data_IF_957260870990
#
_entry.id   IF_957260870990
#
_cell.length_a   1.000
_cell.length_b   1.000
_cell.length_c   1.000
_cell.angle_alpha   90.00
_cell.angle_beta   90.00
_cell.angle_gamma   90.00
#
_symmetry.space_group_name_H-M   'P 1'
#
loop_
_entity.id
_entity.type
_entity.pdbx_description
1 polymer ?
#
# COMPACT_ATOMS: atom_id res chain seq x y z
N UNK A 1 19.03 -9.04 -22.36
CA UNK A 1 18.77 -9.78 -21.08
C UNK A 1 18.35 -11.12 -21.64
N UNK A 2 19.44 -11.73 -21.11
CA UNK A 2 18.79 -13.87 -21.04
C UNK A 2 18.29 -14.63 -19.87
N UNK A 3 17.68 -14.11 -18.76
CA UNK A 3 17.24 -14.05 -17.54
C UNK A 3 16.68 -13.25 -17.05
N UNK A 4 15.65 -13.92 -15.67
CA UNK A 4 14.53 -12.94 -14.74
C UNK A 4 15.55 -12.23 -13.92
N UNK A 5 14.81 -10.94 -13.34
CA UNK A 5 15.47 -10.06 -12.78
C UNK A 5 15.78 -10.94 -11.37
N UNK A 6 16.92 -10.00 -10.35
CA UNK A 6 17.05 -10.54 -9.31
C UNK A 6 15.63 -10.24 -8.06
N UNK A 7 15.93 -10.90 -7.41
CA UNK A 7 15.18 -10.92 -6.10
C UNK A 7 15.39 -10.15 -5.18
N UNK A 8 14.77 -9.17 -4.38
CA UNK A 8 15.19 -8.52 -3.19
C UNK A 8 13.66 -9.11 -1.98
N UNK A 9 14.10 -9.54 -1.16
CA UNK A 9 13.31 -9.90 0.17
C UNK A 9 12.33 -7.98 0.12
N UNK A 10 11.02 -8.20 0.88
CA UNK A 10 10.89 -6.65 1.11
C UNK A 10 11.62 -6.68 2.56
N UNK A 11 11.73 -5.16 2.63
CA UNK A 11 12.83 -4.45 4.02
C UNK A 11 11.65 -4.90 4.93
N UNK A 12 10.33 -4.99 4.89
CA UNK A 12 9.66 -5.21 6.02
C UNK A 12 8.99 -6.22 5.64
N UNK A 13 8.95 -7.07 6.40
CA UNK A 13 9.22 -8.67 6.78
C UNK A 13 7.33 -9.26 6.83
N UNK A 14 6.12 -8.20 7.58
CA UNK A 14 5.04 -8.91 6.73
C UNK A 14 3.96 -7.27 6.81
N UNK A 15 3.15 -7.44 5.96
CA UNK A 15 2.54 -6.38 5.59
C UNK A 15 0.92 -7.31 6.03
N UNK A 16 0.05 -8.27 6.67
CA UNK A 16 -0.47 -9.19 6.61
C UNK A 16 -1.83 -8.17 7.56
N UNK A 17 -2.62 -7.71 7.51
CA UNK A 17 -3.64 -7.20 8.06
C UNK A 17 -3.68 -7.63 9.03
N UNK A 18 -4.01 -7.14 10.33
CA UNK A 18 -4.62 -7.48 11.88
C UNK A 18 -6.02 -7.57 12.06
N UNK A 19 -6.63 -7.40 10.97
CA UNK A 19 -7.84 -7.21 11.02
C UNK A 19 -8.78 -7.98 11.57
N UNK A 20 -9.56 -8.39 11.92
CA UNK A 20 -11.05 -9.59 12.93
C UNK A 20 -12.22 -9.26 12.91
N UNK A 21 -12.39 -10.00 11.63
CA UNK A 21 -14.12 -10.38 11.02
C UNK A 21 -15.27 -10.42 12.61
N UNK A 22 -14.27 -11.30 13.49
CA UNK A 22 -15.26 -11.93 14.31
C UNK A 22 -15.44 -11.09 15.14
N UNK A 23 -14.67 -10.59 15.85
CA UNK A 23 -14.36 -9.23 16.75
C UNK A 23 -14.79 -8.33 16.47
N UNK A 24 -15.00 -7.92 14.67
CA UNK A 24 -16.00 -6.75 14.26
C UNK A 24 -17.50 -7.04 14.53
N UNK A 25 -18.03 -8.58 14.06
CA UNK A 25 -19.48 -9.10 14.55
C UNK A 25 -19.59 -8.83 15.93
N UNK A 26 -18.66 -8.87 17.18
CA UNK A 26 -18.96 -8.82 18.51
C UNK A 26 -18.91 -7.03 18.59
N UNK A 27 -18.53 -5.98 17.90
CA UNK A 27 -18.95 -4.90 18.16
C UNK A 27 -19.94 -4.62 18.11
N UNK A 28 -20.73 -5.03 16.84
CA UNK A 28 -22.17 -5.03 16.42
C UNK A 28 -23.13 -5.16 17.72
N UNK A 29 -22.71 -6.23 18.05
CA UNK A 29 -23.45 -7.05 18.97
C UNK A 29 -23.48 -6.46 20.32
N UNK A 30 -22.45 -5.79 20.82
CA UNK A 30 -22.43 -4.99 22.08
C UNK A 30 -22.98 -3.71 21.55
N UNK A 31 -22.77 -3.63 20.67
CA UNK A 31 -23.98 -1.89 20.40
C UNK A 31 -25.41 -2.17 20.63
N UNK A 32 -25.63 -2.97 19.64
CA UNK A 32 -27.14 -3.87 20.42
C UNK A 32 -27.42 -4.09 21.26
N UNK A 33 -27.00 -4.29 22.19
CA UNK A 33 -27.16 -4.43 23.92
C UNK A 33 -26.93 -2.86 24.71
N UNK A 34 -26.58 -2.07 23.72
CA UNK A 34 -25.97 -0.86 24.40
C UNK A 34 -25.11 -0.43 25.26
N UNK A 35 -23.85 -1.69 25.36
CA UNK A 35 -22.44 -1.64 25.66
C UNK A 35 -21.60 0.00 24.68
N UNK A 36 -21.83 0.49 24.58
CA UNK A 36 -21.64 1.38 23.75
C UNK A 36 -19.80 1.21 24.12
N UNK A 37 -19.06 1.38 25.04
CA UNK A 37 -17.91 1.64 25.10
C UNK A 37 -17.23 0.23 24.71
N UNK A 38 -17.99 -0.82 25.08
CA UNK A 38 -17.52 -2.33 25.15
C UNK A 38 -17.32 -2.44 23.14
N UNK A 39 -18.44 -1.80 22.69
CA UNK A 39 -18.47 -1.86 21.34
C UNK A 39 -17.29 -1.24 20.63
N UNK A 40 -17.04 0.05 21.18
CA UNK A 40 -15.72 1.02 20.39
C UNK A 40 -14.51 0.19 21.02
N UNK A 41 -15.08 -0.51 21.88
CA UNK A 41 -13.19 -1.12 22.17
C UNK A 41 -13.06 -2.55 21.26
N UNK A 42 -14.05 -3.11 20.58
CA UNK A 42 -14.17 -4.53 19.96
C UNK A 42 -14.03 -3.51 18.64
N UNK A 43 -14.37 -2.31 18.51
CA UNK A 43 -14.21 -2.04 16.95
C UNK A 43 -12.67 -2.03 16.79
N UNK A 44 -12.17 -1.70 17.60
CA UNK A 44 -11.03 -0.80 17.71
C UNK A 44 -9.80 -2.03 17.45
N UNK A 45 -9.81 -3.42 18.40
CA UNK A 45 -9.81 -4.96 18.90
C UNK A 45 -9.87 -5.06 17.01
N UNK A 46 -10.49 -5.13 16.35
CA UNK A 46 -11.51 -5.55 15.22
C UNK A 46 -10.16 -5.29 14.16
N UNK A 47 -9.98 -3.88 14.68
CA UNK A 47 -8.39 -3.49 13.42
C UNK A 47 -7.51 -3.79 13.61
N UNK A 48 -6.97 -3.90 14.88
CA UNK A 48 -5.65 -4.10 15.76
C UNK A 48 -5.87 -4.63 17.28
N UNK A 49 -5.99 -5.41 17.45
CA UNK A 49 -5.57 -5.61 19.29
C UNK A 49 -4.68 -4.98 20.22
N UNK A 50 -3.44 -4.05 19.58
CA UNK A 50 -2.97 -3.94 19.96
C UNK A 50 -3.15 -1.85 20.48
N UNK A 51 -4.05 -1.95 19.48
CA UNK A 51 -4.33 -0.53 19.79
C UNK A 51 -4.88 0.05 20.89
N UNK A 52 -5.70 -0.35 21.75
CA UNK A 52 -6.07 -0.12 23.02
C UNK A 52 -4.90 -0.22 24.29
N UNK A 53 -3.96 -1.42 23.89
CA UNK A 53 -3.15 -1.38 24.88
C UNK A 53 -1.78 0.20 24.83
N UNK A 54 -1.59 0.31 23.40
CA UNK A 54 -0.70 1.12 23.19
C UNK A 54 -1.45 2.96 23.50
N UNK A 55 -2.70 3.28 23.08
CA UNK A 55 -2.88 4.33 22.83
C UNK A 55 -4.13 4.97 23.31
N UNK A 56 -4.69 4.12 24.41
CA UNK A 56 -5.67 4.44 25.53
C UNK A 56 -5.09 5.37 26.31
N UNK A 57 -6.45 6.37 26.94
CA UNK A 57 -5.79 6.43 28.24
C UNK A 57 -6.40 5.74 29.16
N UNK A 58 -6.17 6.16 30.72
CA UNK A 58 -5.96 4.67 31.51
C UNK A 58 -7.22 4.63 32.27
N UNK A 59 -8.76 5.45 31.47
CA UNK A 59 -9.61 4.82 31.67
C UNK A 59 -10.73 4.02 30.99
N UNK A 60 -10.15 4.24 29.65
CA UNK A 60 -9.91 3.37 28.42
C UNK A 60 -11.36 3.86 27.83
N UNK A 61 -11.86 5.65 27.98
CA UNK A 61 -12.94 5.97 27.34
C UNK A 61 -12.08 7.27 26.42
N UNK A 62 -10.65 7.88 25.86
CA UNK A 62 -10.30 8.59 25.21
C UNK A 62 -8.81 7.60 24.46
N UNK A 63 -8.80 7.52 23.03
CA UNK A 63 -7.64 7.22 22.38
C UNK A 63 -6.69 8.11 21.65
N UNK A 64 -5.41 8.05 21.05
CA UNK A 64 -5.30 8.76 20.32
C UNK A 64 -4.26 8.06 19.26
N UNK A 65 -5.12 7.75 18.35
CA UNK A 65 -4.24 6.60 17.37
C UNK A 65 -3.79 7.39 15.99
N UNK A 66 -2.07 7.33 15.54
CA UNK A 66 -1.15 7.78 14.72
C UNK A 66 -1.92 7.32 13.43
N UNK A 67 -1.96 7.40 12.24
CA UNK A 67 -2.22 7.27 11.04
C UNK A 67 -1.21 8.43 9.81
N UNK A 68 -0.27 7.71 9.63
CA UNK A 68 0.36 8.54 8.67
C UNK A 68 0.56 10.20 9.48
N UNK A 69 0.56 10.96 8.20
CA UNK A 69 0.80 12.63 9.25
C UNK A 69 -0.31 12.88 10.17
N UNK A 70 -1.61 12.35 10.50
CA UNK A 70 -2.60 12.31 10.65
C UNK A 70 -2.27 11.21 12.51
N UNK A 71 -3.20 12.24 13.57
CA UNK A 71 -3.08 11.79 15.09
C UNK A 71 -4.80 12.06 15.28
N UNK A 72 -5.25 10.82 15.44
CA UNK A 72 -7.09 10.45 15.56
C UNK A 72 -7.31 10.44 16.74
N UNK A 73 -7.92 10.90 17.60
CA UNK A 73 -8.30 11.24 18.25
C UNK A 73 -9.63 10.82 18.55
N UNK A 74 -10.10 10.09 19.47
CA UNK A 74 -11.38 9.50 19.71
C UNK A 74 -11.54 9.52 21.15
N UNK A 75 -12.80 10.32 21.52
CA UNK A 75 -13.48 10.07 23.04
C UNK A 75 -14.79 9.96 23.31
N UNK A 76 -15.36 9.12 24.10
CA UNK A 76 -16.36 8.76 24.73
C UNK A 76 -16.87 9.81 26.10
N UNK A 77 -17.48 10.30 25.93
CA UNK A 77 -18.35 10.87 27.19
C UNK A 77 -19.72 10.14 27.71
N UNK A 78 -20.26 10.54 28.50
CA UNK A 78 -21.34 10.03 28.82
C UNK A 78 -22.77 9.93 27.95
N UNK A 79 -22.57 10.81 27.00
CA UNK A 79 -24.22 10.78 26.41
C UNK A 79 -23.38 10.80 24.77
N UNK A 80 -22.19 11.14 24.32
CA UNK A 80 -21.25 11.29 22.66
C UNK A 80 -19.83 10.51 22.23
N UNK A 81 -19.85 10.27 20.96
CA UNK A 81 -18.48 9.83 20.98
C UNK A 81 -18.44 11.03 19.82
N UNK A 82 -16.76 11.09 20.15
CA UNK A 82 -16.37 12.27 19.49
C UNK A 82 -14.83 11.84 19.03
N UNK A 83 -14.69 12.50 17.30
CA UNK A 83 -13.72 11.81 16.48
C UNK A 83 -13.51 12.90 15.88
N UNK A 84 -11.98 13.67 16.17
CA UNK A 84 -10.94 14.73 15.92
C UNK A 84 -9.43 14.30 15.48
N UNK A 85 -9.21 15.06 14.37
CA UNK A 85 -7.95 14.60 13.59
C UNK A 85 -7.53 16.14 13.73
N UNK A 86 -6.29 16.74 14.18
CA UNK A 86 -5.60 18.43 14.00
C UNK A 86 -4.70 17.87 12.56
N UNK A 87 -4.91 18.63 11.39
CA UNK A 87 -4.36 18.93 10.40
C UNK A 87 -3.45 19.46 10.06
N UNK A 88 -4.04 20.83 9.30
CA UNK A 88 -3.17 22.13 9.16
C UNK A 88 -3.34 23.06 9.35
N UNK A 89 -2.44 23.94 9.57
CA UNK A 89 -2.35 25.36 9.55
C UNK A 89 -3.02 26.30 8.15
N UNK A 90 -3.43 27.01 8.69
CA UNK A 90 -3.90 27.94 7.72
C UNK A 90 -3.30 28.79 7.08
N UNK A 91 -2.22 28.81 6.04
CA UNK A 91 -1.10 29.72 5.48
C UNK A 91 -1.89 31.24 5.41
N UNK A 92 -0.89 32.26 5.69
CA UNK A 92 -0.68 33.80 5.45
C UNK A 92 -0.64 33.69 3.57
N UNK A 93 0.18 33.46 3.00
CA UNK A 93 -0.65 33.39 1.58
C UNK A 93 -1.12 32.24 1.13
N UNK A 94 -1.99 32.39 -0.06
CA UNK A 94 -3.09 31.40 -1.02
C UNK A 94 -4.35 31.31 -0.14
N UNK A 95 -4.50 32.01 1.45
CA UNK A 95 -5.42 31.44 2.23
C UNK A 95 -6.65 31.34 1.60
N UNK A 96 -7.41 32.31 0.88
CA UNK A 96 -8.33 32.01 -0.05
C UNK A 96 -8.88 30.80 -1.08
N UNK A 97 -7.63 30.36 -1.85
CA UNK A 97 -7.52 29.64 -2.66
C UNK A 97 -7.52 28.20 -1.44
N UNK A 98 -6.84 28.24 -0.46
CA UNK A 98 -7.02 26.91 0.46
C UNK A 98 -8.15 26.45 1.08
N UNK A 99 -8.71 27.98 1.48
CA UNK A 99 -10.57 27.61 1.83
C UNK A 99 -11.22 27.54 1.41
N UNK A 100 -11.07 27.94 -0.10
CA UNK A 100 -11.97 27.49 -1.14
C UNK A 100 -11.66 25.90 -1.24
N UNK A 101 -10.70 25.52 -1.42
CA UNK A 101 -10.71 24.13 -1.83
C UNK A 101 -10.81 22.42 -0.57
N UNK A 102 -10.67 23.49 0.84
CA UNK A 102 -11.41 22.36 1.93
C UNK A 102 -13.08 22.81 1.96
N UNK A 103 -13.41 23.89 1.69
CA UNK A 103 -14.89 23.81 1.65
C UNK A 103 -14.90 22.72 0.20
N UNK A 104 -14.54 22.55 -0.83
CA UNK A 104 -15.01 21.84 -1.81
C UNK A 104 -14.56 20.44 -1.17
N UNK A 105 -13.61 20.13 -0.39
CA UNK A 105 -13.49 18.66 0.55
C UNK A 105 -14.86 18.40 1.37
N UNK A 106 -15.73 19.18 1.79
CA UNK A 106 -16.57 18.80 3.13
C UNK A 106 -17.97 19.13 2.04
N UNK A 107 -18.00 19.00 0.30
CA UNK A 107 -19.02 18.95 -0.32
C UNK A 107 -18.90 17.55 -1.29
N UNK A 108 -17.84 17.21 -1.71
CA UNK A 108 -17.60 16.56 -2.62
C UNK A 108 -16.69 15.25 -2.07
N UNK A 109 -15.87 14.88 -1.08
CA UNK A 109 -14.89 14.14 -0.74
C UNK A 109 -15.03 13.56 0.87
N UNK A 110 -16.04 14.54 1.38
CA UNK A 110 -16.18 14.42 2.70
C UNK A 110 -17.93 14.43 3.13
N UNK A 111 -18.34 12.69 3.73
CA UNK A 111 -19.78 12.30 3.48
C UNK A 111 -20.39 12.77 5.09
N UNK A 112 -19.46 12.60 6.40
CA UNK A 112 -19.93 12.58 7.48
C UNK A 112 -18.83 13.08 8.46
N UNK A 113 -17.54 13.06 8.21
CA UNK A 113 -16.20 13.93 8.64
C UNK A 113 -16.58 15.22 8.29
N UNK A 114 -16.32 16.35 8.77
CA UNK A 114 -16.11 17.67 8.53
C UNK A 114 -14.82 18.36 8.57
N UNK A 115 -14.19 18.94 7.46
CA UNK A 115 -12.99 19.96 7.96
C UNK A 115 -13.14 21.12 8.97
N UNK A 116 -13.34 21.24 9.75
CA UNK A 116 -13.39 23.01 10.53
C UNK A 116 -12.19 23.46 10.81
N UNK A 117 -12.35 24.60 10.60
CA UNK A 117 -11.57 26.15 10.90
C UNK A 117 -11.64 25.95 12.44
N UNK A 118 -10.87 26.07 13.19
CA UNK A 118 -10.55 26.80 15.02
C UNK A 118 -9.66 27.33 14.67
N UNK A 119 -9.99 29.04 15.02
CA UNK A 119 -8.70 30.00 14.73
C UNK A 119 -8.31 29.64 13.31
N UNK A 120 -6.47 29.73 13.52
CA UNK A 120 -6.00 29.54 12.11
C UNK A 120 -5.84 27.89 12.05
N UNK A 121 -6.48 27.21 12.89
CA UNK A 121 -5.80 25.54 12.58
C UNK A 121 -7.58 24.80 11.93
N UNK A 122 -7.04 23.64 10.77
CA UNK A 122 -7.89 22.55 10.44
C UNK A 122 -8.05 21.55 11.16
N UNK A 123 -9.63 20.92 11.69
CA UNK A 123 -9.26 19.71 12.09
C UNK A 123 -10.38 19.05 11.25
N UNK A 124 -10.09 17.95 11.39
CA UNK A 124 -11.14 17.09 10.75
C UNK A 124 -12.07 16.67 11.73
N UNK A 125 -13.27 16.87 12.36
CA UNK A 125 -14.08 16.57 13.30
C UNK A 125 -15.63 15.50 12.80
N UNK A 126 -15.80 14.96 13.96
CA UNK A 126 -17.01 14.31 14.12
C UNK A 126 -17.64 13.73 15.19
N UNK A 127 -18.96 14.21 15.26
CA UNK A 127 -19.42 13.57 16.82
C UNK A 127 -20.86 12.77 16.54
N UNK A 128 -21.15 12.01 17.38
CA UNK A 128 -22.57 12.24 17.36
C UNK A 128 -23.19 11.34 18.63
N UNK A 129 -24.24 11.20 19.07
CA UNK A 129 -24.91 10.42 20.53
C UNK A 129 -24.65 8.75 20.41
N UNK A 130 -24.19 8.15 21.27
CA UNK A 130 -24.04 6.84 21.37
C UNK A 130 -24.69 6.03 20.97
N UNK A 131 -26.28 6.16 21.27
CA UNK A 131 -27.32 5.30 20.48
C UNK A 131 -26.75 5.84 18.66
N UNK A 132 -26.17 6.57 18.22
CA UNK A 132 -25.97 6.55 17.36
C UNK A 132 -24.75 6.02 16.91
N UNK A 133 -23.55 5.64 17.22
CA UNK A 133 -22.37 5.10 17.13
C UNK A 133 -22.30 3.71 16.47
N UNK A 134 -23.08 3.23 16.04
CA UNK A 134 -22.88 1.48 15.47
C UNK A 134 -21.63 1.89 14.48
N UNK A 135 -21.02 0.48 14.79
CA UNK A 135 -19.66 0.08 14.45
C UNK A 135 -19.13 0.57 13.25
N UNK A 136 -20.16 0.22 11.89
CA UNK A 136 -19.76 0.39 10.97
C UNK A 136 -19.87 1.52 10.57
N UNK A 137 -20.52 2.49 10.97
CA UNK A 137 -20.60 4.22 10.90
C UNK A 137 -19.60 4.32 11.45
N UNK A 138 -18.91 4.25 12.30
CA UNK A 138 -17.80 5.00 12.97
C UNK A 138 -16.81 4.50 12.29
N UNK A 139 -16.30 3.46 11.61
CA UNK A 139 -15.09 2.47 10.85
C UNK A 139 -15.47 3.41 9.70
N UNK A 140 -16.48 3.88 9.06
CA UNK A 140 -16.88 4.38 8.20
C UNK A 140 -15.77 6.17 8.06
N UNK A 141 -16.51 6.77 9.11
CA UNK A 141 -16.22 7.74 9.31
C UNK A 141 -14.52 8.05 10.06
N UNK A 142 -13.56 6.98 10.14
CA UNK A 142 -11.85 6.46 10.61
C UNK A 142 -11.84 6.44 9.27
N UNK A 143 -12.09 5.54 8.46
CA UNK A 143 -11.55 5.50 6.77
C UNK A 143 -11.29 6.62 6.40
N UNK A 144 -12.75 7.12 6.35
CA UNK A 144 -12.84 8.28 5.73
C UNK A 144 -11.61 9.48 5.65
N UNK A 145 -11.72 9.89 7.36
CA UNK A 145 -10.84 10.96 8.06
C UNK A 145 -9.47 10.52 7.17
N UNK A 146 -8.83 8.94 7.95
CA UNK A 146 -7.78 8.41 7.02
C UNK A 146 -6.94 8.83 5.75
N UNK A 147 -8.22 8.35 4.86
CA UNK A 147 -7.96 8.34 3.47
C UNK A 147 -7.94 9.95 2.85
N UNK A 148 -8.74 10.75 3.26
CA UNK A 148 -9.03 11.79 2.82
C UNK A 148 -7.36 12.76 3.50
N UNK A 149 -7.28 12.73 4.96
CA UNK A 149 -6.25 13.75 5.38
C UNK A 149 -4.84 13.21 4.81
N UNK A 150 -4.57 11.44 4.43
CA UNK A 150 -3.58 11.07 3.82
C UNK A 150 -3.25 11.53 2.55
N UNK A 151 -4.15 11.55 2.10
CA UNK A 151 -3.81 12.19 0.53
C UNK A 151 -3.43 13.59 0.62
N UNK A 152 -4.40 14.37 0.81
CA UNK A 152 -4.30 15.84 1.29
C UNK A 152 -3.83 16.55 1.93
N UNK A 153 -3.09 15.74 2.83
CA UNK A 153 -1.78 16.34 3.57
C UNK A 153 -0.47 16.82 2.65
N UNK A 154 -0.03 15.84 1.11
CA UNK A 154 1.12 15.91 0.76
C UNK A 154 0.59 16.95 -0.38
N UNK A 155 -0.66 17.00 -0.97
CA UNK A 155 -0.92 17.79 -1.80
C UNK A 155 -1.16 19.37 -1.23
N UNK A 156 -1.56 19.42 0.19
CA UNK A 156 -1.51 20.94 0.18
C UNK A 156 -0.27 21.75 0.59
N UNK A 157 0.82 20.53 1.15
CA UNK A 157 2.11 21.01 1.22
C UNK A 157 2.66 21.23 0.07
N UNK A 158 2.20 20.67 -1.45
CA UNK A 158 3.19 20.99 -2.38
C UNK A 158 2.38 22.27 -2.70
N UNK A 159 1.07 22.60 -2.97
CA UNK A 159 0.04 23.81 -3.62
C UNK A 159 0.44 25.03 -2.48
N UNK A 160 0.41 24.89 -1.14
CA UNK A 160 -0.04 25.91 -0.46
C UNK A 160 1.07 26.24 0.66
N UNK A 161 2.58 25.20 0.94
CA UNK A 161 3.27 25.03 1.42
C UNK A 161 2.96 25.19 3.25
N UNK A 162 2.01 24.76 3.45
CA UNK A 162 1.09 24.51 4.94
C UNK A 162 2.21 23.88 6.06
N UNK A 163 1.40 24.41 6.99
CA UNK A 163 2.30 23.25 7.88
C UNK A 163 1.41 22.69 8.92
N UNK A 164 1.79 21.73 9.27
CA UNK A 164 0.98 20.48 9.69
C UNK A 164 0.78 21.20 11.11
N UNK A 165 -0.25 20.71 12.00
CA UNK A 165 -0.32 21.07 13.31
C UNK A 165 0.42 20.13 14.65
N UNK A 166 -0.06 18.69 13.79
CA UNK A 166 1.51 18.49 14.40
C UNK A 166 2.21 17.30 14.09
N UNK A 167 3.17 17.27 14.00
CA UNK A 167 5.19 16.52 13.65
C UNK A 167 4.16 14.92 13.32
N UNK A 168 4.48 14.63 12.16
CA UNK A 168 4.32 12.97 11.71
C UNK A 168 4.71 12.53 13.00
N UNK A 169 4.36 11.20 13.14
CA UNK A 169 4.95 10.07 13.54
C UNK A 169 5.61 9.13 12.80
N UNK A 170 6.92 8.81 12.99
CA UNK A 170 7.63 8.22 11.89
C UNK A 170 8.74 7.42 12.35
N UNK A 171 9.39 6.74 11.88
CA UNK A 171 10.30 5.98 12.05
C UNK A 171 11.54 5.55 11.05
N UNK A 172 12.25 6.70 10.90
CA UNK A 172 12.86 6.42 9.87
C UNK A 172 13.83 5.19 9.64
N UNK A 173 14.45 4.26 8.70
CA UNK A 173 14.83 3.13 8.43
C UNK A 173 16.24 3.90 8.83
N UNK A 174 17.00 2.20 9.13
CA UNK A 174 18.01 2.23 9.77
C UNK A 174 19.35 2.63 8.65
N UNK A 175 20.18 3.04 9.23
CA UNK A 175 21.59 3.17 7.98
C UNK A 175 21.55 1.76 6.98
N UNK A 176 21.59 0.94 7.51
CA UNK A 176 21.54 -0.42 6.68
C UNK A 176 20.62 -0.53 5.77
N UNK A 177 19.08 -0.73 6.68
CA UNK A 177 18.27 -0.49 5.86
C UNK A 177 17.80 0.41 4.93
N UNK A 178 18.40 1.35 4.48
CA UNK A 178 18.56 2.20 3.85
C UNK A 178 18.91 2.11 2.56
N UNK A 179 20.69 1.34 2.75
CA UNK A 179 21.95 0.77 1.89
C UNK A 179 21.41 -0.28 1.53
N UNK A 180 20.45 -1.54 1.90
CA UNK A 180 19.67 -2.32 1.54
C UNK A 180 19.24 -1.80 0.25
N UNK A 181 18.00 -1.18 0.76
CA UNK A 181 16.68 -0.54 -0.36
C UNK A 181 17.79 -0.25 -1.68
N UNK A 182 18.52 0.90 -0.97
CA UNK A 182 19.47 1.64 -1.80
C UNK A 182 20.13 0.95 -3.22
N UNK A 183 20.33 -0.58 -2.55
CA UNK A 183 21.57 -1.51 -3.65
C UNK A 183 20.06 -1.88 -4.33
N UNK A 184 19.21 -2.43 -3.79
CA UNK A 184 17.89 -3.19 -4.70
C UNK A 184 17.62 -2.06 -5.48
N UNK A 185 16.79 -0.96 -5.37
CA UNK A 185 16.54 -0.03 -6.31
C UNK A 185 17.54 0.14 -6.93
N UNK A 186 18.90 0.29 -7.41
CA UNK A 186 19.78 0.51 -8.39
C UNK A 186 20.26 -0.44 -9.08
N UNK A 187 20.39 -2.05 -8.61
CA UNK A 187 20.40 -3.35 -9.32
C UNK A 187 18.85 -3.19 -9.83
N UNK A 188 17.69 -3.07 -9.26
CA UNK A 188 16.71 -3.36 -10.52
C UNK A 188 16.31 -1.99 -11.36
N UNK A 189 17.08 -1.03 -11.44
CA UNK A 189 17.19 -0.28 -12.48
C UNK A 189 18.03 -0.36 -13.73
N UNK A 190 19.09 -0.59 -13.31
CA UNK A 190 20.30 -1.44 -14.00
C UNK A 190 19.81 -2.40 -14.65
N UNK A 191 18.96 -3.30 -14.32
CA UNK A 191 18.51 -4.80 -14.88
C UNK A 191 17.24 -4.39 -15.83
N UNK A 192 16.53 -3.11 -15.57
CA UNK A 192 15.52 -3.17 -16.31
C UNK A 192 15.33 -1.98 -17.57
N UNK A 193 16.56 -1.15 -17.45
CA UNK A 193 17.74 -0.31 -18.47
C UNK A 193 18.19 -1.25 -19.52
N UNK A 194 18.67 -2.41 -18.89
CA UNK A 194 19.33 -3.47 -19.99
C UNK A 194 18.41 -4.53 -20.37
N UNK A 195 17.10 -4.38 -19.68
CA UNK A 195 16.03 -5.21 -20.33
C UNK A 195 15.60 -4.20 -21.77
N UNK A 196 15.18 -3.21 -20.90
CA UNK A 196 14.71 -2.03 -22.01
C UNK A 196 15.70 -2.12 -23.66
N UNK A 197 16.93 -1.82 -23.61
CA UNK A 197 18.01 -1.86 -24.40
C UNK A 197 17.77 -3.05 -25.57
N UNK A 198 17.87 -4.26 -24.63
CA UNK A 198 17.44 -5.72 -25.19
C UNK A 198 16.11 -5.57 -26.34
N UNK A 199 14.94 -4.63 -25.86
CA UNK A 199 13.92 -5.20 -27.02
C UNK A 199 14.16 -4.00 -28.17
N UNK A 200 14.65 -2.60 -27.71
CA UNK A 200 14.30 -1.68 -28.43
C UNK A 200 14.45 -1.81 -29.84
N UNK A 201 15.68 -2.40 -30.33
CA UNK A 201 16.08 -2.63 -31.90
C UNK A 201 14.16 -3.62 -32.26
N UNK A 202 13.71 -4.33 -31.53
CA UNK A 202 12.90 -5.36 -32.21
C UNK A 202 11.57 -4.67 -31.99
N UNK A 203 11.77 -3.56 -31.41
CA UNK A 203 9.87 -2.86 -31.04
C UNK A 203 9.32 -3.49 -30.38
N UNK A 204 9.84 -4.22 -29.28
CA UNK A 204 8.78 -5.35 -28.40
C UNK A 204 8.26 -4.41 -27.27
N UNK A 205 7.58 -3.26 -27.66
CA UNK A 205 6.91 -2.40 -26.37
C UNK A 205 6.33 -3.10 -25.69
N UNK A 206 5.58 -4.30 -25.80
CA UNK A 206 4.67 -5.00 -24.98
C UNK A 206 5.73 -5.53 -24.06
N UNK A 207 6.79 -6.14 -24.12
CA UNK A 207 7.74 -7.16 -23.37
C UNK A 207 8.35 -5.81 -22.77
N UNK A 208 8.81 -4.35 -22.67
CA UNK A 208 9.55 -3.39 -22.16
C UNK A 208 8.10 -2.86 -21.20
N UNK A 209 7.11 -2.67 -21.57
CA UNK A 209 6.07 -2.75 -20.91
C UNK A 209 6.21 -3.44 -19.55
N UNK A 210 5.91 -4.59 -19.45
CA UNK A 210 5.71 -5.91 -18.82
C UNK A 210 6.74 -5.35 -17.57
N UNK A 211 8.37 -4.97 -18.08
CA UNK A 211 9.71 -4.90 -17.53
C UNK A 211 9.44 -3.65 -16.50
N UNK A 212 9.05 -2.85 -17.44
CA UNK A 212 9.20 -1.31 -16.32
C UNK A 212 7.78 -0.90 -15.39
N UNK A 213 6.84 -2.07 -15.83
CA UNK A 213 5.75 -2.09 -14.74
C UNK A 213 6.30 -2.88 -13.62
N UNK A 214 6.55 -4.24 -14.27
CA UNK A 214 7.27 -4.69 -12.84
C UNK A 214 8.21 -4.61 -12.09
N UNK A 215 9.35 -3.49 -12.26
CA UNK A 215 10.14 -2.67 -12.26
C UNK A 215 9.55 -1.98 -10.76
N UNK A 216 8.34 -1.45 -11.21
CA UNK A 216 8.30 -0.06 -10.60
C UNK A 216 7.11 -0.99 -9.55
N UNK A 217 6.47 -1.53 -9.71
CA UNK A 217 5.89 -2.72 -8.89
C UNK A 217 7.14 -3.36 -7.47
N UNK A 218 7.80 -4.00 -7.81
CA UNK A 218 8.76 -4.24 -7.56
C UNK A 218 9.71 -2.96 -6.13
N UNK A 219 9.93 -2.00 -6.43
CA UNK A 219 10.72 -1.14 -6.08
C UNK A 219 9.59 -0.79 -4.99
N UNK A 220 8.01 -0.68 -5.13
CA UNK A 220 7.35 -0.24 -3.99
C UNK A 220 7.27 -1.60 -3.51
N UNK A 221 7.38 -2.73 -3.62
CA UNK A 221 7.24 -3.78 -2.93
C UNK A 221 8.95 -3.62 -1.70
N UNK A 222 9.58 -3.98 -2.62
CA UNK A 222 10.99 -3.72 -1.49
C UNK A 222 11.44 -2.34 -0.25
N UNK A 223 11.02 -1.27 -1.09
CA UNK A 223 11.61 -0.34 -0.58
C UNK A 223 10.56 0.03 0.60
N UNK A 224 9.14 -0.05 0.54
CA UNK A 224 7.47 0.72 0.83
C UNK A 224 7.76 2.01 1.66
N UNK A 225 8.47 2.98 0.33
CA UNK A 225 8.74 4.37 0.50
C UNK A 225 7.53 5.09 0.24
N UNK A 226 7.81 6.04 1.44
CA UNK A 226 6.95 7.30 1.82
C UNK A 226 6.79 8.57 0.89
N UNK A 227 5.98 9.66 1.29
CA UNK A 227 6.61 10.72 0.55
C UNK A 227 6.74 10.57 -0.88
N UNK A 228 7.98 11.60 -1.46
CA UNK A 228 8.32 12.05 -3.05
C UNK A 228 8.56 10.79 -3.65
N UNK A 229 9.19 9.67 -3.17
CA UNK A 229 9.10 8.80 -3.73
C UNK A 229 8.07 7.70 -4.32
N UNK A 230 6.98 7.64 -2.94
CA UNK A 230 6.12 6.90 -3.47
C UNK A 230 5.15 7.61 -4.16
N UNK A 231 5.25 9.08 -4.21
CA UNK A 231 4.12 9.39 -5.29
C UNK A 231 4.79 9.13 -7.00
N UNK A 232 6.24 9.43 -6.82
CA UNK A 232 6.86 9.68 -7.70
C UNK A 232 6.27 7.79 -8.87
N UNK A 233 6.21 6.82 -7.66
CA UNK A 233 6.57 5.28 -8.04
C UNK A 233 5.02 5.09 -9.02
N UNK A 234 3.75 5.59 -7.26
CA UNK A 234 2.51 5.30 -8.09
C UNK A 234 2.00 6.32 -9.10
N UNK A 235 2.77 7.30 -9.29
CA UNK A 235 2.02 8.16 -10.91
C UNK A 235 2.61 7.11 -11.81
N UNK A 236 4.15 6.88 -11.90
CA UNK A 236 4.80 5.99 -12.92
C UNK A 236 3.73 5.08 -13.30
N UNK A 237 3.26 4.04 -12.22
CA UNK A 237 2.83 2.84 -12.09
C UNK A 237 0.73 3.28 -12.45
N UNK A 238 0.77 3.94 -12.30
CA UNK A 238 -0.89 4.69 -13.46
C UNK A 238 -0.55 5.10 -14.31
N UNK A 239 0.63 5.70 -14.96
CA UNK A 239 0.56 6.40 -16.24
C UNK A 239 1.30 5.34 -17.20
N UNK A 240 1.25 3.79 -16.84
CA UNK A 240 1.73 2.58 -17.61
C UNK A 240 0.61 2.57 -18.33
N UNK A 241 -0.59 2.84 -17.50
CA UNK A 241 -1.88 2.28 -18.14
C UNK A 241 -2.80 3.48 -18.80
N UNK A 242 -2.17 4.69 -19.03
CA UNK A 242 -2.69 5.99 -19.88
C UNK A 242 -3.15 5.02 -21.22
N UNK A 243 -4.37 5.90 -21.63
CA UNK A 243 -4.55 5.67 -23.00
C UNK A 243 -3.94 6.56 -24.34
N UNK A 244 -2.54 6.34 -23.93
CA UNK A 244 -1.56 6.84 -25.11
C UNK A 244 -1.07 5.68 -26.34
N UNK A 245 -0.18 6.05 -26.70
CA UNK A 245 0.85 5.02 -27.88
C UNK A 245 2.23 4.27 -26.90
N UNK A 246 2.08 3.16 -27.10
CA UNK A 246 2.92 2.20 -25.80
C UNK A 246 4.67 2.92 -25.82
N UNK A 247 4.72 3.34 -27.25
CA UNK A 247 6.03 3.69 -27.46
C UNK A 247 6.69 4.96 -26.09
N UNK A 248 5.65 5.68 -26.13
CA UNK A 248 5.68 7.13 -25.36
C UNK A 248 5.28 6.34 -24.18
N UNK A 249 4.39 5.54 -23.76
CA UNK A 249 4.49 5.13 -22.15
C UNK A 249 5.89 4.30 -22.02
N UNK A 250 6.58 3.95 -22.57
CA UNK A 250 7.81 3.33 -22.57
C UNK A 250 8.87 4.27 -22.10
N UNK A 251 8.58 5.06 -22.97
CA UNK A 251 9.87 6.81 -23.04
C UNK A 251 9.42 7.25 -21.37
N UNK A 252 8.16 7.36 -21.39
CA UNK A 252 7.90 7.79 -20.04
C UNK A 252 8.61 7.41 -18.64
N UNK A 253 8.56 6.26 -18.72
CA UNK A 253 8.24 5.24 -17.79
C UNK A 253 10.08 5.17 -17.81
N UNK A 254 10.91 4.89 -18.88
CA UNK A 254 12.28 4.95 -18.86
C UNK A 254 13.29 6.08 -18.16
N UNK A 255 12.19 7.48 -18.56
CA UNK A 255 12.74 8.74 -17.80
C UNK A 255 12.56 8.67 -16.33
N UNK A 256 11.32 8.21 -15.97
CA UNK A 256 10.69 7.90 -14.89
C UNK A 256 11.90 7.42 -13.96
N UNK A 257 11.94 6.30 -14.84
CA UNK A 257 12.94 5.01 -13.79
C UNK A 257 14.48 6.23 -13.80
N UNK A 258 14.98 6.49 -14.81
CA UNK A 258 16.98 7.19 -14.55
C UNK A 258 16.58 7.99 -13.94
N UNK A 259 15.29 8.90 -13.27
CA UNK A 259 15.32 9.74 -12.45
C UNK A 259 15.16 9.52 -11.03
N UNK A 260 15.07 8.04 -10.70
CA UNK A 260 15.06 7.20 -9.67
C UNK A 260 16.11 6.59 -9.47
N UNK A 261 17.06 6.15 -10.37
CA UNK A 261 18.06 5.77 -10.82
C UNK A 261 18.96 6.59 -10.03
N UNK A 262 19.04 7.83 -10.52
CA UNK A 262 19.69 8.93 -10.31
C UNK A 262 20.19 9.42 -8.60
N UNK A 263 18.94 9.47 -8.07
CA UNK A 263 18.80 9.52 -6.47
C UNK A 263 20.28 9.03 -5.39
N UNK A 264 20.71 9.81 -4.87
CA UNK A 264 20.93 9.36 -3.68
C UNK A 264 20.97 8.87 -2.30
N UNK A 265 21.51 8.01 -1.82
CA UNK A 265 21.40 7.36 -0.88
C UNK A 265 20.65 8.48 0.11
N UNK A 266 21.45 9.62 0.49
CA UNK A 266 20.97 10.78 1.55
C UNK A 266 19.68 11.00 0.62
N UNK A 267 19.11 11.37 -0.79
CA UNK A 267 17.95 11.64 -1.48
C UNK A 267 16.80 10.26 -0.95
N UNK A 268 17.31 9.52 -1.26
CA UNK A 268 16.57 8.23 -1.03
C UNK A 268 15.59 7.78 0.17
N UNK A 269 16.82 8.43 1.44
CA UNK A 269 16.61 8.60 2.67
C UNK A 269 15.33 8.72 3.43
N UNK A 270 15.23 9.69 2.66
CA UNK A 270 13.89 11.36 2.96
C UNK A 270 12.62 10.53 2.70
N UNK A 271 12.63 9.58 1.77
CA UNK A 271 11.17 9.34 1.74
C UNK A 271 11.17 7.10 2.01
N UNK A 272 12.49 6.87 3.05
CA UNK A 272 12.46 5.49 3.67
C UNK A 272 12.40 5.81 5.38
N UNK A 273 11.04 5.54 5.74
CA UNK A 273 10.50 5.88 7.07
C UNK A 273 9.09 4.80 7.32
N UNK A 274 8.95 4.38 8.04
CA UNK A 274 7.93 3.66 8.73
C UNK A 274 6.59 4.58 9.17
N UNK A 275 5.55 4.45 8.69
CA UNK A 275 4.15 5.48 9.31
C UNK A 275 3.69 4.35 9.86
N UNK A 276 2.70 4.79 10.97
CA UNK A 276 1.67 4.09 11.72
C UNK A 276 0.24 4.28 10.62
N UNK A 277 -0.19 3.05 10.15
CA UNK A 277 -1.22 2.82 9.69
C UNK A 277 -2.22 2.25 10.69
N UNK A 278 -3.46 3.25 10.98
CA UNK A 278 -4.64 2.86 11.90
C UNK A 278 -5.60 2.28 10.66
N UNK A 279 -6.34 2.96 9.98
CA UNK A 279 -7.04 2.08 8.98
C UNK A 279 -6.32 2.42 7.31
N UNK A 280 -5.88 0.90 6.61
CA UNK A 280 -5.64 1.19 5.52
C UNK A 280 -6.44 1.14 4.44
N UNK A 281 -6.00 1.57 2.97
CA UNK A 281 -6.89 1.40 2.04
C UNK A 281 -6.73 0.48 1.37
N UNK A 282 -5.77 -0.15 1.66
CA UNK A 282 -5.62 -1.70 1.01
C UNK A 282 -6.71 -2.44 1.85
N UNK A 283 -7.01 -3.79 1.00
CA UNK A 283 -8.01 -4.78 1.49
C UNK A 283 -6.43 -6.24 1.90
N UNK A 284 -7.26 -6.55 2.41
CA UNK A 284 -6.58 -8.41 3.30
C UNK A 284 -6.43 -9.12 1.97
N UNK A 285 -5.26 -9.90 1.06
CA UNK A 285 -5.13 -10.37 0.91
C UNK A 285 -6.39 -11.64 0.80
N UNK A 286 -7.55 -12.28 -0.04
CA UNK A 286 -8.52 -13.26 -0.14
C UNK A 286 -8.01 -14.29 -1.22
N UNK A 287 -7.54 -15.27 -0.81
CA UNK A 287 -7.34 -16.38 -1.86
C UNK A 287 -8.36 -16.51 -3.49
N UNK A 288 -9.71 -16.47 -2.81
CA UNK A 288 -11.16 -16.58 -3.96
C UNK A 288 -11.06 -15.42 -4.94
N UNK A 289 -10.65 -14.24 -4.20
CA UNK A 289 -10.43 -12.84 -5.41
C UNK A 289 -9.13 -13.09 -5.91
N UNK A 290 -7.96 -13.71 -5.34
CA UNK A 290 -6.93 -13.63 -6.44
C UNK A 290 -6.78 -14.92 -7.57
N UNK A 291 -7.54 -15.87 -7.28
CA UNK A 291 -7.97 -16.54 -8.07
C UNK A 291 -8.69 -15.98 -9.34
N UNK A 292 -9.55 -15.13 -9.18
CA UNK A 292 -10.13 -14.79 -10.10
C UNK A 292 -10.24 -13.31 -10.73
N UNK A 293 -8.87 -12.77 -10.25
CA UNK A 293 -8.11 -11.73 -10.49
C UNK A 293 -6.78 -12.24 -11.90
N UNK A 294 -6.56 -13.66 -11.29
CA UNK A 294 -5.58 -14.34 -11.64
C UNK A 294 -6.27 -15.25 -13.05
N UNK A 295 -7.23 -15.56 -13.21
CA UNK A 295 -7.66 -16.16 -14.09
C UNK A 295 -7.58 -16.10 -15.66
N UNK A 296 -7.16 -14.55 -16.22
CA UNK A 296 -6.88 -13.85 -17.28
C UNK A 296 -5.61 -14.32 -17.68
N UNK A 297 -4.49 -14.07 -16.96
CA UNK A 297 -3.49 -14.54 -16.47
C UNK A 297 -3.07 -15.81 -16.80
N UNK A 298 -3.56 -16.62 -15.95
CA UNK A 298 -3.09 -17.94 -16.31
C UNK A 298 -3.46 -18.75 -17.34
N UNK A 299 -4.85 -18.29 -17.98
CA UNK A 299 -5.20 -19.06 -19.32
C UNK A 299 -3.56 -18.42 -20.46
N UNK A 300 -3.43 -17.01 -20.07
CA UNK A 300 -2.25 -16.60 -21.15
C UNK A 300 -1.12 -17.26 -21.08
N UNK A 301 -0.81 -17.38 -19.94
CA UNK A 301 0.74 -17.79 -20.04
C UNK A 301 0.60 -19.27 -20.15
N UNK A 302 -0.24 -19.84 -19.71
CA UNK A 302 -0.64 -21.88 -20.07
C UNK A 302 -0.35 -21.87 -21.31
N UNK A 303 -1.03 -21.00 -22.32
CA UNK A 303 -0.78 -20.76 -23.60
C UNK A 303 1.10 -20.57 -24.32
N UNK A 304 1.43 -19.29 -23.64
CA UNK A 304 2.81 -19.31 -23.97
C UNK A 304 3.90 -20.34 -23.73
N UNK A 305 3.77 -20.98 -22.30
CA UNK A 305 4.03 -22.02 -21.72
C UNK A 305 4.29 -23.05 -22.87
N UNK A 306 3.22 -23.95 -23.47
CA UNK A 306 3.16 -24.56 -24.66
C UNK A 306 3.61 -24.24 -25.57
N UNK A 307 3.91 -23.22 -25.71
CA UNK A 307 4.37 -22.90 -27.28
C UNK A 307 5.76 -21.98 -26.97
N UNK A 308 6.68 -22.70 -26.00
CA UNK A 308 7.67 -22.24 -25.23
C UNK A 308 8.13 -20.95 -25.28
N UNK A 309 7.60 -19.97 -24.89
CA UNK A 309 8.00 -18.66 -24.84
C UNK A 309 8.12 -18.45 -23.47
N UNK A 310 8.84 -18.74 -23.08
CA UNK A 310 9.48 -18.98 -21.56
C UNK A 310 9.77 -17.73 -21.11
N UNK A 311 9.89 -16.63 -22.01
CA UNK A 311 10.15 -14.90 -21.65
C UNK A 311 8.76 -14.48 -21.10
N UNK A 312 7.63 -14.63 -21.85
CA UNK A 312 6.67 -14.00 -21.35
C UNK A 312 6.27 -14.58 -20.73
N UNK A 313 5.71 -15.94 -19.86
CA UNK A 313 5.59 -16.53 -18.88
C UNK A 313 6.40 -15.65 -17.83
N UNK A 314 7.33 -15.90 -17.98
CA UNK A 314 8.63 -14.99 -16.84
C UNK A 314 8.06 -13.67 -16.43
N UNK A 315 7.94 -12.74 -17.61
CA UNK A 315 7.59 -11.20 -17.54
C UNK A 315 6.31 -11.21 -17.18
N UNK A 316 5.12 -12.03 -17.08
CA UNK A 316 3.52 -11.58 -17.25
C UNK A 316 3.76 -12.48 -14.99
N UNK A 317 4.00 -13.22 -15.39
CA UNK A 317 4.27 -14.10 -13.75
C UNK A 317 4.43 -12.82 -12.80
N UNK A 318 5.90 -13.07 -13.38
CA UNK A 318 6.37 -11.82 -12.25
C UNK A 318 5.68 -10.10 -11.87
N UNK A 319 5.59 -9.98 -13.22
CA UNK A 319 4.92 -8.61 -12.80
C UNK A 319 3.19 -8.94 -12.27
N UNK A 320 2.64 -10.49 -12.46
CA UNK A 320 1.35 -10.18 -11.73
C UNK A 320 1.77 -10.43 -10.17
N UNK A 321 2.51 -11.15 -9.98
CA UNK A 321 2.66 -11.59 -8.31
C UNK A 321 3.10 -10.02 -7.83
N UNK A 322 3.93 -8.70 -8.24
CA UNK A 322 4.51 -8.13 -7.37
C UNK A 322 2.98 -6.58 -7.99
N UNK A 323 1.94 -6.72 -8.38
CA UNK A 323 0.91 -6.16 -8.97
C UNK A 323 -0.17 -7.02 -7.48
N UNK A 324 0.21 -8.35 -7.20
CA UNK A 324 -0.45 -8.40 -6.22
C UNK A 324 -0.18 -7.99 -4.69
N UNK A 325 0.90 -7.33 -4.48
CA UNK A 325 1.68 -7.23 -3.48
C UNK A 325 1.43 -5.33 -3.42
N UNK A 326 1.04 -4.95 -4.45
CA UNK A 326 1.09 -3.31 -5.09
C UNK A 326 -0.47 -3.20 -4.76
N UNK A 327 -1.75 -4.51 -4.57
CA UNK A 327 -2.79 -4.41 -4.53
C UNK A 327 -3.40 -4.62 -2.85
N UNK A 328 -2.53 -5.23 -2.63
CA UNK A 328 -3.24 -5.84 -1.24
C UNK A 328 -2.20 -5.80 -0.22
N UNK A 329 -2.70 -6.24 1.17
CA UNK A 329 -1.96 -6.92 2.31
C UNK A 329 -2.00 -8.22 2.53
N UNK A 330 -0.61 -8.47 1.93
CA UNK A 330 -0.16 -9.86 2.19
C UNK A 330 -0.49 -10.69 2.97
N UNK A 331 -1.53 -11.61 3.14
CA UNK A 331 -1.43 -12.80 4.27
C UNK A 331 0.10 -14.12 4.50
N UNK A 332 0.41 -14.34 5.33
CA UNK A 332 1.38 -14.96 5.11
C UNK A 332 1.62 -16.47 4.76
N UNK A 333 0.09 -16.87 4.48
CA UNK A 333 0.15 -18.52 3.54
C UNK A 333 0.48 -18.12 2.25
N UNK A 334 -0.04 -17.14 1.63
CA UNK A 334 0.21 -16.17 0.40
C UNK A 334 1.35 -15.82 0.27
N UNK A 335 2.02 -15.01 1.09
CA UNK A 335 3.37 -14.21 0.50
C UNK A 335 4.71 -15.22 0.92
N UNK A 336 4.45 -16.49 1.67
CA UNK A 336 5.60 -17.46 2.09
C UNK A 336 5.26 -18.35 0.20
N UNK A 337 4.40 -17.95 -0.59
CA UNK A 337 4.32 -19.19 -1.44
C UNK A 337 5.13 -18.11 -2.52
N UNK A 338 4.79 -16.88 -3.10
CA UNK A 338 5.44 -15.96 -3.98
C UNK A 338 7.13 -15.39 -3.82
N UNK A 339 7.19 -14.99 -2.24
CA UNK A 339 8.55 -15.02 -2.03
C UNK A 339 9.49 -16.38 -2.63
N UNK A 340 9.06 -17.62 -1.80
CA UNK A 340 9.30 -18.76 -2.42
C UNK A 340 10.12 -19.16 -4.06
N UNK A 341 8.88 -18.84 -4.86
CA UNK A 341 8.86 -19.19 -5.79
C UNK A 341 9.96 -17.60 -6.44
N UNK A 342 9.47 -16.22 -6.68
CA UNK A 342 10.41 -15.31 -6.84
C UNK A 342 11.82 -15.57 -6.27
N UNK A 343 12.30 -16.21 -5.48
CA UNK A 343 13.57 -16.46 -4.54
C UNK A 343 14.00 -17.36 -5.51
N UNK A 344 13.82 -18.70 -5.78
CA UNK A 344 13.91 -19.41 -6.29
C UNK A 344 13.79 -19.16 -8.39
N UNK A 345 13.45 -18.40 -8.67
CA UNK A 345 13.13 -17.59 -9.93
C UNK A 345 14.40 -16.86 -10.15
N UNK A 346 14.82 -15.85 -9.30
CA UNK A 346 15.81 -14.85 -9.23
C UNK A 346 17.16 -15.26 -10.03
N UNK A 347 17.51 -14.42 -10.76
CA UNK A 347 18.29 -14.54 -11.84
C UNK A 347 18.88 -15.91 -12.48
N UNK A 348 17.64 -16.16 -12.91
CA UNK A 348 17.46 -17.50 -13.89
C UNK A 348 17.34 -17.31 -14.95
N UNK A 349 17.74 -18.08 -16.01
CA UNK A 349 17.37 -18.25 -16.95
C UNK A 349 16.37 -18.29 -17.61
N UNK A 350 15.31 -17.81 -18.43
CA UNK A 350 13.92 -18.01 -18.52
C UNK A 350 13.52 -19.35 -18.69
N UNK A 351 14.03 -20.77 -19.17
CA UNK A 351 13.76 -21.86 -18.96
C UNK A 351 13.70 -22.57 -17.73
N UNK A 352 14.84 -21.94 -16.95
CA UNK A 352 14.42 -22.92 -15.62
C UNK A 352 13.55 -21.75 -15.37
N UNK A 353 13.37 -20.57 -15.14
CA UNK A 353 12.37 -19.62 -14.37
C UNK A 353 10.67 -19.70 -14.46
N UNK A 354 10.40 -20.07 -15.75
CA UNK A 354 8.75 -20.19 -16.15
C UNK A 354 8.50 -21.49 -15.37
N UNK A 355 9.14 -22.57 -15.74
CA UNK A 355 8.43 -23.65 -15.21
C UNK A 355 8.45 -23.30 -13.01
N UNK A 356 9.19 -22.57 -13.03
CA UNK A 356 9.10 -22.82 -11.50
C UNK A 356 7.98 -21.49 -10.83
N UNK A 357 7.52 -20.24 -11.49
CA UNK A 357 6.86 -19.68 -11.35
C UNK A 357 5.37 -19.93 -12.24
N UNK A 358 5.63 -20.58 -12.98
CA UNK A 358 4.25 -21.23 -13.86
C UNK A 358 3.66 -22.41 -12.41
N UNK A 359 4.23 -23.25 -12.05
CA UNK A 359 4.07 -24.00 -10.77
C UNK A 359 3.53 -23.29 -10.18
N UNK A 360 3.86 -22.23 -9.72
CA UNK A 360 3.46 -21.23 -8.27
C UNK A 360 1.84 -20.96 -8.74
N UNK A 361 1.76 -20.34 -9.61
CA UNK A 361 0.56 -20.02 -10.46
C UNK A 361 -1.02 -21.14 -10.73
N UNK A 362 -0.28 -21.92 -11.19
CA UNK A 362 -1.09 -23.01 -11.21
C UNK A 362 -1.44 -23.74 -9.67
N UNK A 363 -0.50 -23.77 -8.56
CA UNK A 363 -1.18 -24.10 -7.69
C UNK A 363 -1.54 -22.83 -6.79
N UNK A 364 -1.66 -22.12 -7.10
CA UNK A 364 -2.90 -20.29 -6.42
C UNK A 364 -4.49 -21.16 -7.32
N UNK A 365 -3.60 -21.34 -8.26
CA UNK A 365 -5.10 -21.68 -9.37
C UNK A 365 -6.20 -23.18 -8.91
N UNK A 366 -5.07 -23.71 -8.34
CA UNK A 366 -6.23 -24.97 -8.45
C UNK A 366 -6.36 -25.25 -6.55
N UNK A 367 -5.81 -24.19 -5.91
CA UNK A 367 -6.34 -24.62 -4.64
C UNK A 367 -4.89 -25.96 -3.96
N UNK A 368 -5.06 -25.76 -2.33
CA UNK A 368 -3.51 -26.88 -1.85
C UNK A 368 -4.28 -28.14 -2.87
N UNK A 369 -3.57 -28.72 -3.38
CA UNK A 369 -3.45 -30.15 -3.88
C UNK A 369 -3.37 -30.71 -2.34
N UNK A 370 -4.20 -31.84 -2.33
CA UNK A 370 -3.97 -32.88 -0.93
C UNK A 370 -2.20 -33.51 -0.37
N UNK A 371 -2.01 -33.22 -1.27
CA UNK A 371 -0.17 -33.88 -1.04
C UNK A 371 0.75 -33.07 -1.09
N UNK A 372 1.23 -31.63 -0.90
CA UNK A 372 1.83 -30.75 -0.40
C UNK A 372 1.98 -30.30 0.86
N UNK A 373 2.72 -30.51 1.97
CA UNK A 373 3.30 -30.07 3.08
C UNK A 373 3.99 -28.94 2.30
N UNK A 374 3.38 -27.86 2.96
CA UNK A 374 4.48 -26.72 3.14
C UNK A 374 4.89 -27.16 4.39
N UNK A 375 6.44 -27.25 4.45
CA UNK A 375 7.58 -27.06 5.59
C UNK A 375 7.76 -25.68 5.26
N UNK A 376 7.91 -25.23 6.38
CA UNK A 376 8.39 -23.77 6.43
C UNK A 376 9.56 -23.68 6.77
N UNK A 377 10.25 -22.80 5.82
CA UNK A 377 11.61 -22.47 6.09
C UNK A 377 12.21 -21.86 7.14
N UNK A 378 11.87 -20.82 7.85
CA UNK A 378 11.97 -20.09 8.84
C UNK A 378 12.49 -20.80 10.28
N UNK A 379 12.90 -22.41 10.06
CA UNK A 379 13.72 -22.54 10.82
C UNK A 379 14.80 -23.35 10.65
N UNK A 380 15.90 -22.26 10.42
CA UNK A 380 17.28 -22.81 10.83
C UNK A 380 18.27 -21.47 10.68
#
# INVERSE_FOLDING_TARGET
>A
MKQTFTFYPSVIASTASTANAEIFDLSIEAFEQGEYLKSLHLLLDSINKDLRTSYSNPQGNEFHIPHGPLFIRLKEDEEQLHITAPFLILPEKNQIAMLRQVSSLNFNDLDLAHLVLKGNQFYFEYHCPLSFSHPRKIHYVLKEICTIGNKYDYEFQDLFAVQRINRPFFTPYTPEEVEYVYEAIQQSCKECLQGLRYFESSRKFGDMWDILSATFLKIMYVAHPQGSLRDTLEKAIRDMNRNIPLAAIVTNGRQTLEEIQALSPEELAKSLYFTATFISDKQRSNMQKIREDYEKCYKQVSACLEAGDYKTVCLRITHKFYETYYQNHMQEDLNCILVKALTQASACSWSKAAPILYQTLEAIMQGPQKNTKFQNPIAA
#
